data_IF_952625867395
#
_entry.id   IF_952625867395
#
_cell.length_a   1.000
_cell.length_b   1.000
_cell.length_c   1.000
_cell.angle_alpha   90.00
_cell.angle_beta   90.00
_cell.angle_gamma   90.00
#
_symmetry.space_group_name_H-M   'P 1'
#
loop_
_entity.id
_entity.type
_entity.pdbx_description
1 polymer ?
#
# COMPACT_ATOMS: atom_id res chain seq x y z
N UNK A 1 1.75 2.05 0.96
CA UNK A 1 1.70 1.00 1.30
C UNK A 1 0.29 0.86 1.64
N UNK A 2 0.10 1.42 2.88
CA UNK A 2 -1.27 1.52 3.70
C UNK A 2 -2.45 1.65 2.62
N UNK A 3 -2.53 2.82 2.01
CA UNK A 3 -3.03 3.73 0.75
C UNK A 3 -3.61 2.57 -0.21
N UNK A 4 -2.94 1.39 -0.68
CA UNK A 4 -2.77 0.57 -1.53
C UNK A 4 -3.53 -0.55 -0.84
N UNK A 5 -3.27 -0.92 0.58
CA UNK A 5 -4.24 -1.51 1.02
C UNK A 5 -5.54 -1.14 1.22
N UNK A 6 -5.83 -0.11 1.61
CA UNK A 6 -7.67 0.43 1.70
C UNK A 6 -7.98 0.40 0.30
N UNK A 7 -7.52 0.81 -0.28
CA UNK A 7 -8.00 0.81 -1.71
C UNK A 7 -8.62 -0.26 -2.39
N UNK A 8 -8.33 -1.32 -2.20
CA UNK A 8 -9.08 -2.54 -2.08
C UNK A 8 -10.39 -2.71 -1.49
N UNK A 9 -10.46 -2.28 -0.33
CA UNK A 9 -11.86 -2.10 0.63
C UNK A 9 -12.68 -0.71 -0.28
N UNK A 10 -11.93 -0.22 -0.78
CA UNK A 10 -13.07 1.31 -1.21
C UNK A 10 -13.51 0.74 -3.08
N UNK A 11 -14.85 0.79 -2.68
CA UNK A 11 -15.82 0.20 -3.94
C UNK A 11 -14.86 1.67 -4.89
N UNK A 12 -14.74 1.34 -6.50
CA UNK A 12 -14.82 2.05 -7.70
C UNK A 12 -13.33 2.89 -7.26
N UNK A 13 -12.41 2.15 -6.61
CA UNK A 13 -11.22 2.71 -6.52
C UNK A 13 -10.13 1.58 -7.02
N UNK A 14 -10.24 0.29 -6.14
CA UNK A 14 -9.22 -0.72 -6.06
C UNK A 14 -7.72 -0.75 -6.21
N UNK A 15 -7.11 -1.44 -5.88
CA UNK A 15 -5.16 -1.30 -6.22
C UNK A 15 -5.12 -1.36 -7.46
N UNK A 16 -5.34 -1.50 -8.31
CA UNK A 16 -4.55 -1.45 -9.72
C UNK A 16 -5.08 0.43 -10.46
N UNK A 17 -6.74 0.65 -10.05
CA UNK A 17 -6.76 2.50 -10.35
C UNK A 17 -5.62 3.60 -9.42
N UNK A 18 -5.23 2.76 -8.22
CA UNK A 18 -4.57 3.79 -7.06
C UNK A 18 -3.19 3.85 -8.11
N UNK A 19 -2.36 2.58 -8.45
CA UNK A 19 -1.25 2.40 -8.73
C UNK A 19 -0.98 3.12 -9.84
N UNK A 20 -2.42 3.37 -10.88
CA UNK A 20 -2.03 4.21 -12.07
C UNK A 20 -2.29 5.92 -12.07
N UNK A 21 -2.61 6.21 -11.08
CA UNK A 21 -2.94 7.74 -10.53
C UNK A 21 -2.04 7.96 -9.79
N UNK A 22 -1.55 6.69 -8.82
CA UNK A 22 0.60 7.26 -8.68
C UNK A 22 1.60 7.27 -9.59
N UNK A 23 1.25 7.07 -10.54
CA UNK A 23 1.95 6.86 -11.66
C UNK A 23 1.38 7.82 -12.60
N UNK A 24 0.66 8.25 -12.69
CA UNK A 24 0.43 9.77 -13.29
C UNK A 24 0.98 10.95 -12.70
N UNK A 25 0.40 10.79 -11.20
CA UNK A 25 1.01 11.96 -9.99
C UNK A 25 2.41 12.48 -10.37
N UNK A 26 3.24 11.26 -10.49
CA UNK A 26 4.14 11.68 -10.81
C UNK A 26 5.43 10.69 -10.05
N UNK A 27 4.86 9.59 -8.87
CA UNK A 27 5.75 8.79 -8.34
C UNK A 27 6.52 8.03 -9.04
N UNK A 28 7.91 8.18 -8.67
CA UNK A 28 9.00 7.00 -8.88
C UNK A 28 9.39 6.85 -7.85
N UNK A 29 9.57 5.42 -7.97
CA UNK A 29 10.34 4.54 -7.19
C UNK A 29 11.54 3.57 -7.73
N UNK A 30 12.52 3.32 -7.18
CA UNK A 30 14.03 3.19 -7.18
C UNK A 30 13.74 1.84 -8.25
N UNK A 31 12.82 0.91 -8.16
CA UNK A 31 12.70 -0.07 -9.13
C UNK A 31 11.68 -0.29 -10.14
N UNK A 32 10.58 1.03 -10.61
CA UNK A 32 10.09 1.45 -11.48
C UNK A 32 8.48 2.14 -11.08
N UNK A 33 7.38 1.68 -11.35
CA UNK A 33 6.02 2.13 -10.38
C UNK A 33 5.53 2.24 -9.84
N UNK A 34 4.66 2.50 -9.29
CA UNK A 34 4.14 2.66 -7.99
C UNK A 34 3.60 0.37 -7.46
N UNK A 35 3.30 -0.44 -9.05
CA UNK A 35 2.95 -1.22 -8.45
C UNK A 35 4.54 -2.23 -8.78
N UNK A 36 5.39 -2.19 -8.91
CA UNK A 36 6.77 -2.95 -8.62
C UNK A 36 7.30 -2.24 -7.17
N UNK A 37 7.05 -0.95 -6.95
CA UNK A 37 7.53 -1.09 -5.26
C UNK A 37 6.17 -1.13 -4.76
N UNK A 38 5.20 -1.84 -4.78
CA UNK A 38 4.55 -1.90 -3.86
C UNK A 38 4.36 -3.84 -3.72
N UNK A 39 4.89 -4.61 -5.11
CA UNK A 39 5.13 -6.19 -5.01
C UNK A 39 6.45 -6.41 -4.28
N UNK A 40 7.58 -5.55 -4.72
CA UNK A 40 9.02 -6.08 -4.85
C UNK A 40 9.75 -4.82 -3.49
N UNK A 41 9.49 -4.06 -3.39
CA UNK A 41 10.28 -2.96 -2.71
C UNK A 41 9.73 -2.22 -1.36
N UNK A 42 8.62 -2.57 -1.34
CA UNK A 42 7.55 -1.93 0.27
C UNK A 42 7.96 -2.97 1.76
N UNK A 43 9.17 -3.81 1.61
CA UNK A 43 9.26 -4.78 2.22
C UNK A 43 8.98 -3.76 3.77
N UNK A 44 9.94 -2.82 4.13
CA UNK A 44 9.91 -2.09 5.10
C UNK A 44 8.52 -1.47 5.74
N UNK A 45 8.35 -1.08 4.70
CA UNK A 45 6.57 -0.42 4.81
C UNK A 45 5.87 -1.51 5.66
N UNK A 46 5.91 -2.67 5.02
CA UNK A 46 4.63 -3.94 5.25
C UNK A 46 5.35 -4.14 6.94
N UNK A 47 6.88 -4.21 7.17
CA UNK A 47 7.10 -4.25 8.61
C UNK A 47 6.95 -3.16 9.56
N UNK A 48 7.09 -2.33 9.10
CA UNK A 48 6.29 -1.52 9.66
C UNK A 48 5.03 -1.33 10.30
N UNK A 49 3.90 -1.62 9.33
CA UNK A 49 2.37 -1.53 9.49
C UNK A 49 2.27 -2.65 10.49
N UNK A 50 2.57 -4.19 10.21
CA UNK A 50 2.73 -4.94 11.46
C UNK A 50 3.17 -5.28 12.38
N UNK A 51 4.62 -4.00 12.58
CA UNK A 51 5.04 -3.89 13.98
C UNK A 51 3.99 -3.14 15.10
N UNK A 52 3.51 -2.33 14.45
CA UNK A 52 2.88 -1.02 14.80
C UNK A 52 0.87 -1.71 14.99
N UNK A 53 1.07 -2.61 14.73
CA UNK A 53 -0.39 -3.75 14.65
C UNK A 53 -1.81 -3.17 13.71
N UNK A 54 -1.52 -2.18 12.88
CA UNK A 54 -1.89 -1.47 12.07
C UNK A 54 -2.11 -2.54 10.73
N UNK A 55 -1.44 -3.90 10.60
CA UNK A 55 -1.93 -4.86 9.61
C UNK A 55 -1.57 -6.12 10.03
N UNK A 56 -2.22 -7.17 9.42
CA UNK A 56 -1.98 -8.33 10.17
C UNK A 56 -1.08 -8.95 9.30
N UNK A 57 -0.97 -10.22 9.59
CA UNK A 57 0.09 -11.52 8.61
C UNK A 57 -0.14 -11.83 7.16
N UNK A 58 -1.89 -11.08 6.87
CA UNK A 58 -2.16 -11.42 5.30
C UNK A 58 -1.90 -9.90 4.69
N UNK A 59 -1.86 -8.80 5.72
CA UNK A 59 -1.11 -7.56 4.86
C UNK A 59 -3.28 -6.82 4.89
N UNK A 60 -3.39 -7.74 5.95
CA UNK A 60 -5.29 -6.76 6.18
C UNK A 60 -5.15 -5.44 6.73
N UNK A 61 -5.87 -4.52 6.57
CA UNK A 61 -5.60 -3.59 7.55
C UNK A 61 -7.07 -3.46 9.17
N UNK A 62 -6.43 -3.50 10.15
CA UNK A 62 -6.77 -3.92 11.37
C UNK A 62 -7.85 -2.79 11.73
N UNK A 63 -7.87 -1.69 11.27
CA UNK A 63 -8.54 -0.49 11.51
C UNK A 63 -7.78 -0.30 13.26
N UNK A 64 -6.85 -0.06 13.41
CA UNK A 64 -6.33 0.17 14.88
C UNK A 64 -5.76 1.81 13.99
N UNK A 65 -5.75 2.95 14.82
CA UNK A 65 -5.53 4.39 14.58
C UNK A 65 -4.55 4.27 15.99
N UNK A 66 -2.83 4.61 15.44
CA UNK A 66 -1.95 4.52 16.48
C UNK A 66 -2.19 6.01 17.05
N UNK A 67 -2.18 6.14 18.44
CA UNK A 67 -2.24 7.56 19.30
C UNK A 67 -0.90 8.04 19.53
#
# INVERSE_FOLDING_TARGET
YLQVLLADALPAVGRDRLFADMDLWGYSFRLGGAREWFERDAEDARQWLRAHGLTDSQDTPTGACRR
#
